data_IF_348887281699
#
_entry.id   IF_348887281699
#
_cell.length_a   1.000
_cell.length_b   1.000
_cell.length_c   1.000
_cell.angle_alpha   90.00
_cell.angle_beta   90.00
_cell.angle_gamma   90.00
#
_symmetry.space_group_name_H-M   'P 1'
#
loop_
_entity.id
_entity.type
_entity.pdbx_description
1 polymer ?
#
# COMPACT_ATOMS: atom_id res chain seq x y z
N UNK A 1 46.65 -67.63 -42.52
CA UNK A 1 47.11 -65.95 -42.12
C UNK A 1 46.95 -66.09 -40.67
N UNK A 2 47.80 -66.57 -39.59
CA UNK A 2 47.71 -66.60 -38.77
C UNK A 2 48.40 -66.08 -37.66
N UNK A 3 47.97 -64.92 -36.91
CA UNK A 3 48.63 -64.16 -36.23
C UNK A 3 48.35 -64.40 -34.50
N UNK A 4 49.70 -64.86 -33.58
CA UNK A 4 49.25 -65.30 -32.45
C UNK A 4 49.59 -63.59 -31.93
N UNK A 5 48.86 -63.74 -30.16
CA UNK A 5 49.78 -62.56 -29.58
C UNK A 5 49.40 -63.15 -28.22
N UNK A 6 50.47 -63.34 -27.13
CA UNK A 6 50.53 -63.77 -26.06
C UNK A 6 50.03 -63.41 -25.12
N UNK A 7 49.87 -64.20 -24.08
CA UNK A 7 49.74 -63.13 -22.39
C UNK A 7 50.69 -62.87 -21.47
N UNK A 8 51.09 -61.76 -21.27
CA UNK A 8 51.99 -61.41 -20.22
C UNK A 8 51.44 -60.99 -18.50
N UNK A 9 51.85 -61.71 -17.80
CA UNK A 9 51.41 -61.99 -16.59
C UNK A 9 52.10 -60.42 -15.70
N UNK A 10 51.29 -59.82 -14.89
CA UNK A 10 51.87 -59.12 -13.44
C UNK A 10 51.06 -58.55 -12.74
N UNK A 11 51.76 -58.91 -11.64
CA UNK A 11 50.93 -58.78 -10.53
C UNK A 11 50.06 -57.74 -9.56
N UNK A 12 49.41 -58.66 -8.36
CA UNK A 12 48.69 -58.21 -8.10
C UNK A 12 49.25 -57.23 -6.80
N UNK A 13 49.01 -55.56 -6.99
CA UNK A 13 48.94 -54.60 -5.93
C UNK A 13 47.74 -54.21 -5.04
N UNK A 14 48.00 -54.21 -3.81
CA UNK A 14 47.12 -53.86 -3.12
C UNK A 14 46.11 -52.94 -3.39
N UNK A 15 45.06 -52.72 -2.95
CA UNK A 15 44.46 -52.24 -2.92
C UNK A 15 44.36 -50.72 -1.87
N UNK A 16 44.84 -49.92 -1.93
CA UNK A 16 44.55 -48.70 -0.75
C UNK A 16 43.32 -48.13 -0.50
N UNK A 17 42.29 -48.20 0.07
CA UNK A 17 41.19 -47.85 -0.02
C UNK A 17 41.11 -46.22 0.40
N UNK A 18 41.18 -44.94 -0.96
CA UNK A 18 40.94 -44.11 -1.01
C UNK A 18 39.93 -43.36 -0.06
N UNK A 19 39.52 -43.50 0.84
CA UNK A 19 38.27 -42.77 1.47
C UNK A 19 38.12 -41.38 0.64
N UNK A 20 36.68 -41.22 0.46
CA UNK A 20 36.28 -39.90 -0.11
C UNK A 20 36.18 -39.52 1.05
N UNK A 21 37.15 -37.99 1.13
CA UNK A 21 37.19 -36.96 2.64
C UNK A 21 35.76 -36.29 1.81
N UNK A 22 34.42 -36.70 1.77
CA UNK A 22 33.59 -36.11 1.60
C UNK A 22 33.42 -34.75 2.72
N UNK A 23 34.12 -33.75 2.56
CA UNK A 23 34.02 -32.16 2.91
C UNK A 23 32.64 -32.11 3.09
N UNK A 24 31.57 -31.89 4.07
CA UNK A 24 30.47 -32.11 3.63
C UNK A 24 30.29 -30.33 4.55
N UNK A 25 30.69 -29.41 3.28
CA UNK A 25 30.16 -27.99 3.47
C UNK A 25 28.93 -27.88 3.79
N UNK A 26 28.79 -28.38 5.36
CA UNK A 26 27.25 -27.91 5.94
C UNK A 26 27.84 -26.27 5.42
N UNK A 27 26.99 -25.65 4.87
CA UNK A 27 26.90 -24.28 4.33
C UNK A 27 26.13 -23.43 6.26
N UNK A 28 26.64 -23.19 6.82
CA UNK A 28 26.39 -22.66 8.24
C UNK A 28 25.32 -21.90 7.77
N UNK A 29 23.65 -22.01 7.78
CA UNK A 29 22.92 -21.10 7.69
C UNK A 29 23.04 -20.37 8.56
N UNK A 30 23.25 -19.21 8.02
CA UNK A 30 23.45 -18.02 9.77
C UNK A 30 21.48 -18.10 9.78
N UNK A 31 22.73 -17.98 12.08
CA UNK A 31 20.90 -17.82 12.41
C UNK A 31 20.13 -16.97 11.99
N UNK A 32 18.94 -16.75 12.36
CA UNK A 32 18.62 -15.67 11.58
C UNK A 32 18.37 -14.84 12.64
N UNK A 33 19.01 -13.39 12.47
CA UNK A 33 18.83 -12.15 13.45
C UNK A 33 17.32 -12.40 14.25
N UNK A 34 17.63 -12.28 15.41
CA UNK A 34 16.21 -11.96 16.26
C UNK A 34 15.73 -10.58 15.77
N UNK A 35 14.77 -11.09 15.03
CA UNK A 35 14.49 -9.67 14.56
C UNK A 35 13.17 -9.86 13.27
N UNK A 36 14.12 -10.84 12.69
CA UNK A 36 13.27 -11.38 10.99
C UNK A 36 12.53 -12.09 10.84
N UNK A 37 11.45 -12.75 12.37
CA UNK A 37 10.62 -14.23 12.53
C UNK A 37 9.35 -13.50 11.73
N UNK A 38 8.58 -12.21 11.68
CA UNK A 38 7.54 -11.41 11.07
C UNK A 38 7.98 -10.77 9.98
N UNK A 39 8.29 -10.65 8.92
CA UNK A 39 8.49 -9.87 7.98
C UNK A 39 8.36 -10.48 6.31
N UNK A 40 8.12 -10.08 5.88
CA UNK A 40 7.79 -10.53 4.56
C UNK A 40 8.97 -9.77 3.85
N UNK A 41 9.48 -10.59 2.95
CA UNK A 41 10.93 -9.36 1.93
C UNK A 41 11.13 -9.91 0.78
N UNK A 42 11.55 -9.40 -0.22
CA UNK A 42 11.71 -9.28 -1.74
C UNK A 42 13.05 -8.26 -2.35
N UNK A 43 13.67 -9.14 -3.05
CA UNK A 43 14.79 -8.37 -3.45
C UNK A 43 14.64 -7.90 -5.26
N UNK A 44 13.25 -7.72 -5.43
CA UNK A 44 12.92 -6.93 -6.84
C UNK A 44 11.96 -6.36 -6.22
N UNK A 45 11.74 -4.86 -7.03
CA UNK A 45 10.03 -4.40 -7.09
C UNK A 45 9.06 -5.75 -7.72
N UNK A 46 8.18 -4.83 -6.71
CA UNK A 46 6.64 -5.44 -7.47
C UNK A 46 6.30 -5.19 -9.15
N UNK A 47 5.60 -5.81 -9.64
CA UNK A 47 5.81 -5.38 -11.20
C UNK A 47 4.30 -6.02 -11.31
N UNK A 48 3.64 -6.43 -10.36
CA UNK A 48 2.09 -6.51 -10.17
C UNK A 48 1.54 -6.20 -8.92
N UNK A 49 0.00 -5.66 -9.03
CA UNK A 49 -0.94 -5.51 -7.67
C UNK A 49 -0.45 -6.71 -7.05
N UNK A 50 -0.76 -7.54 -7.57
CA UNK A 50 -0.31 -8.44 -6.08
C UNK A 50 0.72 -9.01 -5.44
N UNK A 51 1.88 -8.81 -6.20
CA UNK A 51 3.21 -8.28 -5.48
C UNK A 51 3.49 -7.05 -4.34
N UNK A 52 2.56 -6.66 -4.69
CA UNK A 52 2.82 -5.20 -3.75
C UNK A 52 2.28 -5.52 -2.45
N UNK A 53 3.24 -4.82 -1.40
CA UNK A 53 2.89 -4.67 -0.29
C UNK A 53 1.84 -3.76 0.41
N UNK A 54 0.84 -4.38 1.38
CA UNK A 54 -0.27 -4.05 1.63
C UNK A 54 -0.09 -2.97 2.92
N UNK A 55 -0.46 -1.60 3.33
CA UNK A 55 -0.35 -1.14 4.61
C UNK A 55 -1.75 -0.73 4.96
N UNK A 56 -2.23 -0.35 5.78
CA UNK A 56 -3.60 0.41 6.32
C UNK A 56 -3.86 0.91 7.98
N UNK A 57 -4.73 1.61 8.16
CA UNK A 57 -5.25 1.65 9.29
C UNK A 57 -6.42 1.49 9.65
N UNK A 58 -7.21 0.83 8.97
CA UNK A 58 -8.61 0.39 8.94
C UNK A 58 -9.47 0.85 8.01
N UNK A 59 -9.05 2.12 7.76
CA UNK A 59 -9.69 3.36 6.97
C UNK A 59 -8.69 3.47 5.39
N UNK A 60 -7.57 3.90 5.32
CA UNK A 60 -6.73 4.16 4.22
C UNK A 60 -6.02 3.00 4.58
N UNK A 61 -5.96 2.68 2.93
CA UNK A 61 -5.04 1.50 2.73
C UNK A 61 -3.92 1.97 1.58
N UNK A 62 -2.75 1.09 1.42
CA UNK A 62 -2.02 1.36 0.10
C UNK A 62 -0.99 0.16 0.25
N UNK A 63 -0.60 -0.09 -1.06
CA UNK A 63 -0.28 -1.35 -2.12
C UNK A 63 1.12 -0.58 -2.71
N UNK A 64 2.13 -0.98 -1.81
CA UNK A 64 3.35 -0.40 -1.72
C UNK A 64 4.10 -1.16 -2.88
N UNK A 65 4.52 -0.56 -3.84
CA UNK A 65 5.08 -1.18 -5.17
C UNK A 65 6.88 -1.93 -5.05
N UNK A 66 7.38 -0.62 -4.63
CA UNK A 66 9.12 -0.42 -3.98
C UNK A 66 9.85 -0.17 -5.52
N UNK A 67 9.16 0.55 -6.57
CA UNK A 67 10.02 0.44 -7.38
C UNK A 67 11.01 1.87 -7.16
N UNK A 68 12.59 1.95 -8.38
CA UNK A 68 13.41 2.68 -7.45
C UNK A 68 13.65 3.93 -8.69
N UNK A 69 13.36 4.06 -9.71
CA UNK A 69 13.07 5.71 -9.92
C UNK A 69 11.85 6.13 -10.15
N UNK A 70 10.82 5.20 -10.48
CA UNK A 70 9.40 5.48 -10.02
C UNK A 70 8.72 4.14 -9.34
N UNK A 71 8.12 5.55 -8.09
CA UNK A 71 7.23 4.18 -7.14
C UNK A 71 5.63 4.40 -7.37
N UNK A 72 5.13 3.65 -7.41
CA UNK A 72 3.77 3.64 -7.06
C UNK A 72 3.09 3.27 -5.15
N UNK A 73 1.91 3.64 -4.76
CA UNK A 73 1.11 3.67 -4.31
C UNK A 73 0.24 3.92 -4.21
N UNK A 74 -1.02 2.71 -4.83
CA UNK A 74 -2.19 2.53 -5.01
C UNK A 74 -2.93 2.54 -3.85
N UNK A 75 -3.99 3.37 -3.45
CA UNK A 75 -4.11 3.63 -2.36
C UNK A 75 -5.83 3.73 -2.23
N UNK A 76 -6.18 3.39 -1.01
CA UNK A 76 -7.80 3.17 -0.92
C UNK A 76 -8.49 4.17 0.04
N UNK A 77 -9.53 4.09 0.36
CA UNK A 77 -10.81 4.82 1.27
C UNK A 77 -11.46 3.88 1.57
N UNK A 78 -11.98 3.48 2.63
CA UNK A 78 -12.81 2.21 3.04
C UNK A 78 -14.51 2.91 2.52
N UNK A 79 -15.10 4.12 1.88
CA UNK A 79 -16.40 4.49 1.94
C UNK A 79 -16.52 4.79 0.41
N UNK A 80 -15.32 4.80 -0.27
CA UNK A 80 -15.59 4.88 -2.16
C UNK A 80 -16.33 3.48 -2.53
N UNK A 81 -17.29 3.75 -2.91
CA UNK A 81 -18.37 3.21 -3.65
C UNK A 81 -19.17 3.06 -4.58
N UNK A 82 -19.58 2.49 -5.62
CA UNK A 82 -20.64 2.93 -6.15
C UNK A 82 -22.42 3.32 -5.42
N UNK A 83 -23.14 3.68 -6.43
CA UNK A 83 -24.20 3.61 -5.87
C UNK A 83 -24.81 5.34 -5.14
N UNK A 84 -25.74 4.98 -4.14
CA UNK A 84 -26.20 6.18 -3.35
C UNK A 84 -26.82 5.43 -2.25
N UNK A 85 -27.49 6.23 -1.32
CA UNK A 85 -28.18 5.79 -0.46
C UNK A 85 -29.44 5.45 -0.77
N UNK A 86 -30.22 3.93 -0.68
CA UNK A 86 -31.26 3.39 -1.51
C UNK A 86 -31.54 2.30 -0.29
N UNK A 87 -33.16 2.08 -0.03
CA UNK A 87 -33.70 0.88 0.24
C UNK A 87 -33.35 0.11 -0.34
N UNK A 88 -32.83 -1.26 0.11
CA UNK A 88 -33.29 -2.52 -1.22
C UNK A 88 -34.26 -3.64 -1.05
N UNK A 89 -35.47 -3.44 -0.72
CA UNK A 89 -36.47 -3.92 -0.10
C UNK A 89 -37.77 -3.96 -1.88
N UNK A 90 -37.65 -5.32 -1.85
CA UNK A 90 -38.78 -4.82 -3.35
C UNK A 90 -40.39 -4.35 -2.52
N UNK A 91 -40.62 -3.55 -3.12
CA UNK A 91 -42.04 -3.01 -2.98
C UNK A 91 -43.03 -3.90 -2.78
N UNK A 92 -43.95 -4.24 -1.88
CA UNK A 92 -44.68 -5.33 -2.35
C UNK A 92 -44.19 -6.71 -1.99
N UNK A 93 -43.09 -7.14 -1.91
CA UNK A 93 -42.85 -8.24 -1.60
C UNK A 93 -43.37 -9.53 -0.62
N UNK A 94 -43.90 -8.49 0.00
CA UNK A 94 -44.63 -9.49 1.25
C UNK A 94 -46.05 -10.19 0.66
N UNK A 95 -46.38 -9.58 -0.23
CA UNK A 95 -47.75 -9.79 -0.90
C UNK A 95 -47.25 -11.63 -1.57
N UNK A 96 -46.29 -11.66 -1.80
CA UNK A 96 -46.00 -13.45 -2.57
C UNK A 96 -45.51 -14.58 -1.80
N UNK A 97 -45.07 -14.08 -0.73
CA UNK A 97 -44.55 -14.68 0.22
C UNK A 97 -45.26 -16.12 0.41
N UNK A 98 -46.84 -15.85 0.67
CA UNK A 98 -47.68 -17.04 1.07
C UNK A 98 -47.61 -17.54 -0.49
N UNK A 99 -47.80 -17.04 -1.48
CA UNK A 99 -47.42 -17.97 -2.71
C UNK A 99 -46.31 -18.95 -2.80
N UNK A 100 -45.35 -17.93 -2.41
CA UNK A 100 -44.18 -18.62 -2.65
C UNK A 100 -43.88 -19.71 -1.88
N UNK A 101 -44.20 -20.04 -0.89
CA UNK A 101 -44.31 -21.11 0.19
C UNK A 101 -45.05 -21.98 0.05
N UNK A 102 -46.14 -22.27 -0.54
CA UNK A 102 -47.36 -22.63 -1.39
C UNK A 102 -46.58 -23.31 -2.74
N UNK A 103 -46.08 -22.79 -3.46
CA UNK A 103 -45.43 -23.38 -4.73
C UNK A 103 -44.45 -24.44 -4.04
N UNK A 104 -43.38 -23.76 -3.09
CA UNK A 104 -41.88 -24.89 -2.39
C UNK A 104 -43.34 -26.01 -1.90
N UNK A 105 -43.50 -25.73 -1.16
CA UNK A 105 -44.54 -27.72 -0.80
C UNK A 105 -45.42 -28.43 -1.63
N UNK A 106 -45.63 -27.25 -2.87
CA UNK A 106 -45.99 -28.38 -3.71
C UNK A 106 -45.32 -29.24 -5.29
N UNK A 107 -43.64 -28.61 -4.36
CA UNK A 107 -42.77 -29.46 -5.51
C UNK A 107 -42.58 -28.03 -6.71
N UNK A 108 -43.13 -27.34 -6.77
CA UNK A 108 -42.57 -26.20 -7.85
C UNK A 108 -42.00 -25.15 -7.67
N UNK A 109 -40.00 -26.02 -7.31
CA UNK A 109 -39.67 -24.71 -7.59
C UNK A 109 -39.24 -24.24 -8.41
N UNK A 110 -39.39 -24.22 -9.59
CA UNK A 110 -39.22 -23.30 -10.93
C UNK A 110 -40.12 -22.43 -10.86
N UNK A 111 -41.30 -22.62 -10.98
CA UNK A 111 -42.55 -21.46 -10.45
C UNK A 111 -42.11 -20.50 -8.94
N UNK A 112 -41.88 -21.17 -8.06
CA UNK A 112 -41.28 -20.05 -6.75
C UNK A 112 -40.36 -19.23 -7.17
N UNK A 113 -39.25 -19.62 -8.03
CA UNK A 113 -38.19 -19.16 -8.09
C UNK A 113 -38.33 -17.74 -9.28
N UNK A 114 -38.95 -18.06 -10.36
CA UNK A 114 -39.56 -17.13 -11.25
C UNK A 114 -40.09 -15.68 -10.42
N UNK A 115 -41.20 -16.55 -10.11
CA UNK A 115 -41.90 -15.36 -8.90
C UNK A 115 -41.19 -14.40 -7.60
N UNK A 116 -40.09 -15.41 -7.09
CA UNK A 116 -38.93 -14.34 -6.10
C UNK A 116 -38.35 -13.79 -6.67
N UNK A 117 -37.62 -14.03 -8.07
CA UNK A 117 -37.24 -13.29 -8.50
C UNK A 117 -37.75 -12.04 -9.57
N UNK A 118 -39.06 -12.34 -9.46
CA UNK A 118 -40.07 -10.81 -10.30
C UNK A 118 -40.50 -10.02 -9.25
N UNK A 119 -40.46 -10.46 -8.21
CA UNK A 119 -41.50 -10.00 -6.73
C UNK A 119 -41.05 -10.05 -5.71
N UNK A 120 -40.24 -10.78 -5.17
CA UNK A 120 -39.57 -10.64 -3.74
C UNK A 120 -38.37 -10.26 -3.82
N UNK A 121 -37.31 -11.04 -4.83
CA UNK A 121 -35.83 -10.20 -4.46
C UNK A 121 -35.65 -9.03 -4.60
N UNK A 122 -34.16 -8.24 -4.03
CA UNK A 122 -34.39 -7.01 -3.87
C UNK A 122 -34.14 -6.26 -4.93
N UNK A 123 -34.92 -4.73 -5.15
CA UNK A 123 -33.74 -3.75 -5.95
C UNK A 123 -33.23 -2.69 -5.33
N UNK A 124 -31.98 -2.44 -5.79
CA UNK A 124 -31.45 -3.59 -6.92
C UNK A 124 -30.99 -4.84 -6.15
N UNK A 125 -30.67 -5.47 -7.22
CA UNK A 125 -30.62 -7.15 -7.35
C UNK A 125 -29.47 -7.30 -6.15
N UNK A 126 -28.18 -6.62 -6.72
CA UNK A 126 -26.81 -6.71 -5.85
C UNK A 126 -26.56 -5.63 -5.31
N UNK A 127 -25.65 -5.61 -4.15
CA UNK A 127 -25.01 -4.78 -3.70
C UNK A 127 -23.92 -3.82 -4.43
N UNK A 128 -23.71 -2.97 -3.88
CA UNK A 128 -22.74 -1.65 -4.32
C UNK A 128 -21.67 -2.48 -4.71
N UNK A 129 -20.36 -1.96 -5.47
CA UNK A 129 -19.09 -2.50 -5.57
C UNK A 129 -17.96 -1.26 -5.15
N UNK A 130 -17.42 -2.20 -4.21
CA UNK A 130 -16.13 -1.15 -3.95
C UNK A 130 -15.07 -0.52 -4.74
N UNK A 131 -14.78 1.05 -4.62
CA UNK A 131 -14.02 0.97 -5.84
C UNK A 131 -12.40 1.31 -4.86
N UNK A 132 -11.55 1.27 -6.37
CA UNK A 132 -10.38 1.61 -6.04
C UNK A 132 -10.07 3.47 -5.99
N UNK A 133 -8.98 4.31 -5.37
CA UNK A 133 -9.24 5.50 -5.01
C UNK A 133 -8.53 6.19 -6.34
N UNK A 134 -7.14 5.58 -6.23
CA UNK A 134 -5.88 6.23 -6.89
C UNK A 134 -3.95 5.72 -6.82
N UNK A 135 -3.73 6.74 -7.21
CA UNK A 135 -2.14 6.15 -6.72
C UNK A 135 -1.98 7.80 -6.48
N UNK A 136 -0.60 7.60 -5.94
CA UNK A 136 0.18 8.47 -5.09
C UNK A 136 1.51 7.84 -6.37
N UNK A 137 1.65 8.52 -6.73
CA UNK A 137 3.00 7.91 -7.69
C UNK A 137 4.44 9.02 -7.51
N UNK A 138 5.49 8.19 -7.19
CA UNK A 138 6.53 9.34 -6.94
C UNK A 138 7.59 8.94 -7.95
N UNK A 139 7.85 10.10 -8.83
CA UNK A 139 9.43 9.91 -9.51
C UNK A 139 10.22 9.93 -9.22
N UNK A 140 11.81 9.74 -9.28
CA UNK A 140 13.35 10.16 -9.06
C UNK A 140 13.76 10.52 -10.17
N UNK A 141 13.80 11.50 -11.12
CA UNK A 141 14.49 11.60 -12.63
C UNK A 141 15.97 10.82 -12.32
N UNK A 142 16.99 11.87 -11.72
CA UNK A 142 18.20 11.64 -10.92
C UNK A 142 18.39 10.13 -10.87
N UNK A 143 17.31 8.96 -10.23
CA UNK A 143 17.34 7.69 -10.55
C UNK A 143 17.08 6.93 -11.51
N UNK A 144 16.67 7.40 -12.53
CA UNK A 144 16.43 6.71 -14.00
C UNK A 144 17.45 5.69 -14.42
N UNK A 145 17.75 4.53 -14.92
CA UNK A 145 18.74 3.66 -15.98
C UNK A 145 19.64 3.94 -14.58
N UNK A 146 19.87 4.05 -13.51
CA UNK A 146 20.71 4.04 -12.68
C UNK A 146 21.21 2.62 -12.24
N UNK A 147 22.09 2.20 -12.18
CA UNK A 147 22.71 0.58 -11.85
C UNK A 147 22.24 0.67 -10.48
N UNK A 148 21.89 0.05 -9.80
CA UNK A 148 20.71 -0.60 -8.16
C UNK A 148 21.61 -1.62 -7.93
N UNK A 149 22.43 -1.26 -6.59
CA UNK A 149 22.68 -2.45 -5.79
C UNK A 149 22.08 -3.14 -4.70
N UNK A 150 22.40 -3.72 -3.70
CA UNK A 150 22.02 -4.37 -2.43
C UNK A 150 20.02 -3.83 -2.47
N UNK A 151 19.48 -4.13 -3.29
CA UNK A 151 17.87 -3.50 -3.15
C UNK A 151 17.34 -4.91 -2.60
N UNK A 152 16.07 -4.27 -1.64
CA UNK A 152 15.62 -4.85 -0.39
C UNK A 152 14.10 -4.09 -0.19
N UNK A 153 12.96 -4.64 -0.51
CA UNK A 153 11.53 -4.00 -0.05
C UNK A 153 11.23 -5.05 1.16
N UNK A 154 10.59 -4.65 2.36
CA UNK A 154 10.01 -6.10 3.52
C UNK A 154 9.28 -4.77 3.83
N UNK A 155 7.96 -5.96 4.70
CA UNK A 155 7.02 -5.89 4.93
C UNK A 155 7.06 -6.07 6.21
N UNK A 156 7.52 -5.54 7.41
CA UNK A 156 7.31 -5.54 9.13
C UNK A 156 6.35 -5.60 9.56
N UNK A 157 5.76 -6.63 10.31
CA UNK A 157 4.50 -7.34 10.68
C UNK A 157 4.45 -6.85 12.24
N UNK A 158 5.51 -6.41 12.82
CA UNK A 158 5.29 -6.08 14.11
C UNK A 158 5.24 -4.32 14.25
N UNK A 159 6.08 -3.75 13.63
CA UNK A 159 6.06 -2.27 13.36
C UNK A 159 5.14 -1.63 12.32
N UNK A 160 3.77 -2.80 11.57
CA UNK A 160 3.21 -2.55 10.28
C UNK A 160 4.08 -1.55 9.45
N UNK A 161 4.89 -1.45 9.10
CA UNK A 161 5.95 -0.62 8.05
C UNK A 161 6.38 -1.50 6.70
N UNK A 162 6.13 -0.51 5.86
CA UNK A 162 7.03 -1.37 4.48
C UNK A 162 8.11 -0.47 3.99
N UNK A 163 9.43 -1.05 4.24
CA UNK A 163 10.47 -0.27 3.58
C UNK A 163 11.26 -0.57 2.72
N UNK A 164 11.70 -0.09 1.61
CA UNK A 164 12.16 -0.42 0.14
C UNK A 164 13.46 0.43 0.55
N UNK A 165 14.77 -0.04 0.39
CA UNK A 165 15.81 -0.15 0.58
C UNK A 165 16.73 0.05 -0.64
N UNK A 166 17.54 0.64 -1.06
CA UNK A 166 18.71 0.27 -2.31
C UNK A 166 19.86 1.19 -2.18
N UNK A 167 20.70 1.04 -3.28
CA UNK A 167 22.49 1.85 -3.27
C UNK A 167 22.59 1.79 -4.95
N UNK A 168 22.52 3.65 -4.98
CA UNK A 168 22.65 3.72 -6.14
C UNK A 168 24.49 4.97 -5.82
N UNK A 169 25.44 4.91 -7.01
CA UNK A 169 26.94 5.83 -7.09
C UNK A 169 26.95 5.76 -5.58
N UNK A 170 26.79 4.67 -4.41
CA UNK A 170 27.69 5.01 -3.30
C UNK A 170 26.50 5.60 -2.50
N UNK A 171 25.46 6.25 -2.85
CA UNK A 171 24.36 6.20 -1.73
C UNK A 171 23.37 5.13 -1.55
N UNK A 172 23.32 5.14 -0.08
CA UNK A 172 21.96 4.13 -0.27
C UNK A 172 20.66 4.84 0.19
N UNK A 173 19.77 4.87 -0.59
CA UNK A 173 18.00 5.44 -0.46
C UNK A 173 17.38 4.48 0.70
N UNK A 174 16.54 4.80 0.94
CA UNK A 174 15.53 4.24 1.55
C UNK A 174 13.91 4.63 1.73
N UNK A 175 13.28 4.15 1.77
CA UNK A 175 11.49 4.77 1.91
C UNK A 175 10.78 3.64 3.04
N UNK A 176 10.15 4.37 4.08
CA UNK A 176 9.08 3.49 4.73
C UNK A 176 7.98 4.40 4.78
N UNK A 177 7.51 3.30 4.61
CA UNK A 177 5.76 3.69 4.63
C UNK A 177 4.59 2.70 5.17
N UNK A 178 3.82 3.68 5.63
CA UNK A 178 2.87 3.01 6.74
C UNK A 178 1.41 4.12 6.65
N UNK A 179 0.51 3.71 6.78
CA UNK A 179 -0.51 4.54 7.42
C UNK A 179 -1.21 3.99 9.02
N UNK A 180 -0.86 5.34 9.45
CA UNK A 180 -1.07 6.04 10.51
C UNK A 180 -2.82 6.02 11.31
N UNK A 181 -3.04 5.29 12.53
CA UNK A 181 -4.58 4.91 12.57
C UNK A 181 -4.33 6.22 13.36
N UNK A 182 -3.78 6.87 14.94
CA UNK A 182 -3.68 8.03 15.36
C UNK A 182 -4.12 9.35 14.30
N UNK A 183 -3.36 9.36 13.51
CA UNK A 183 -3.29 10.53 12.57
C UNK A 183 -4.54 10.36 10.93
N UNK A 184 -5.10 9.51 10.54
CA UNK A 184 -5.50 9.21 10.05
C UNK A 184 -4.90 9.17 8.31
N UNK A 185 -3.75 9.29 8.10
CA UNK A 185 -3.41 9.05 7.32
C UNK A 185 -2.22 8.30 6.91
N UNK A 186 -1.79 8.04 5.60
CA UNK A 186 -0.85 7.23 5.28
C UNK A 186 0.18 8.19 4.76
N UNK A 187 1.96 7.77 5.31
CA UNK A 187 3.27 8.62 5.67
C UNK A 187 4.08 7.84 4.92
N UNK A 188 4.66 8.49 3.94
CA UNK A 188 5.95 8.13 2.93
C UNK A 188 6.99 8.74 3.67
N UNK A 189 8.18 8.40 3.71
CA UNK A 189 9.58 8.80 4.32
C UNK A 189 10.88 8.83 3.44
N UNK A 190 10.89 9.52 2.55
CA UNK A 190 11.92 9.36 1.73
C UNK A 190 13.68 9.82 2.69
N UNK A 191 14.36 8.81 2.23
CA UNK A 191 15.95 9.97 3.17
C UNK A 191 17.15 8.65 2.48
N UNK A 192 17.83 9.19 2.69
CA UNK A 192 19.49 9.11 2.00
C UNK A 192 20.22 9.47 2.90
N UNK A 193 21.84 8.46 2.80
CA UNK A 193 22.82 8.48 3.31
C UNK A 193 24.08 9.74 3.14
N UNK A 194 23.48 10.17 1.68
CA UNK A 194 23.55 12.00 1.84
C UNK A 194 23.07 12.83 1.86
N UNK A 195 23.90 13.56 2.17
CA UNK A 195 23.07 15.05 2.45
C UNK A 195 22.64 15.55 0.78
N UNK A 196 21.48 16.34 0.51
CA UNK A 196 20.70 17.01 -0.70
C UNK A 196 20.61 15.80 -1.70
N UNK A 197 20.53 14.49 -0.98
CA UNK A 197 20.44 13.50 -2.58
C UNK A 197 19.31 13.06 -2.42
N UNK A 198 17.95 13.88 -1.90
CA UNK A 198 16.48 13.42 -1.90
C UNK A 198 16.19 14.29 -3.31
N UNK A 199 15.63 14.26 -4.42
CA UNK A 199 14.83 14.91 -5.46
C UNK A 199 13.94 14.15 -5.72
N UNK A 200 12.80 14.27 -5.80
CA UNK A 200 11.42 13.55 -6.26
C UNK A 200 10.49 14.44 -6.17
N UNK A 201 9.54 14.10 -7.34
CA UNK A 201 8.79 14.37 -8.38
C UNK A 201 7.27 13.83 -8.00
N UNK A 202 6.47 14.48 -7.05
CA UNK A 202 5.38 13.69 -6.95
C UNK A 202 3.70 13.97 -6.95
N UNK A 203 2.87 13.25 -7.76
CA UNK A 203 1.81 13.71 -8.46
C UNK A 203 0.46 12.74 -7.62
N UNK A 204 -0.19 13.04 -7.82
CA UNK A 204 -1.62 11.61 -7.56
C UNK A 204 -2.26 11.31 -9.26
N UNK A 205 -2.50 10.22 -9.62
CA UNK A 205 -3.76 10.15 -10.13
C UNK A 205 -4.92 9.31 -9.92
N UNK A 206 -6.22 9.89 -10.23
CA UNK A 206 -7.45 8.96 -9.70
C UNK A 206 -8.16 7.80 -10.09
N UNK A 207 -8.33 6.96 -9.73
CA UNK A 207 -8.61 5.58 -10.82
C UNK A 207 -9.98 6.07 -11.16
N UNK A 208 -10.95 7.00 -11.38
CA UNK A 208 -12.16 7.92 -11.90
C UNK A 208 -11.61 8.83 -12.57
N UNK A 209 -12.64 8.47 -13.59
CA UNK A 209 -12.37 9.93 -14.66
C UNK A 209 -13.08 11.27 -14.36
N UNK A 210 -12.90 12.12 -14.63
CA UNK A 210 -13.27 13.56 -14.50
C UNK A 210 -12.38 14.09 -13.50
N UNK A 211 -11.77 13.60 -12.64
CA UNK A 211 -11.20 13.96 -11.27
C UNK A 211 -10.24 15.03 -11.98
N UNK A 212 -9.96 16.14 -10.81
CA UNK A 212 -8.97 17.23 -10.83
C UNK A 212 -8.37 17.25 -9.74
N UNK A 213 -6.89 17.78 -10.35
CA UNK A 213 -5.90 17.97 -9.44
C UNK A 213 -6.04 19.77 -9.52
N UNK A 214 -5.59 20.08 -8.06
CA UNK A 214 -5.20 21.27 -7.52
C UNK A 214 -4.28 21.41 -6.51
N UNK A 215 -3.40 22.40 -6.77
CA UNK A 215 -2.63 22.93 -6.24
C UNK A 215 -3.15 23.73 -4.61
N UNK A 216 -2.86 23.09 -3.58
CA UNK A 216 -3.75 24.14 -2.66
C UNK A 216 -2.59 24.42 -1.17
N UNK A 217 -2.47 25.57 -0.58
CA UNK A 217 -1.66 26.42 0.29
C UNK A 217 -0.35 26.30 -0.65
N UNK A 218 0.85 26.08 0.23
CA UNK A 218 2.43 26.54 0.12
C UNK A 218 3.41 24.72 -0.59
N UNK A 219 2.56 23.56 0.12
CA UNK A 219 3.14 22.66 0.01
C UNK A 219 2.23 21.45 -0.32
N UNK A 220 0.68 21.75 -0.81
CA UNK A 220 -0.10 20.62 -0.59
C UNK A 220 -0.80 20.28 -2.30
N UNK A 221 -1.06 19.46 -2.58
CA UNK A 221 -1.64 18.73 -3.73
C UNK A 221 -3.06 18.29 -3.22
N UNK A 222 -4.31 18.63 -4.02
CA UNK A 222 -5.81 17.90 -3.90
C UNK A 222 -5.95 17.52 -5.01
N UNK A 223 -6.47 16.29 -4.66
CA UNK A 223 -7.15 15.40 -5.99
C UNK A 223 -8.97 15.05 -5.87
N UNK A 224 -9.17 15.46 -6.29
CA UNK A 224 -10.88 16.03 -5.79
C UNK A 224 -11.30 15.17 -7.60
N UNK A 225 -12.71 14.33 -6.96
CA UNK A 225 -13.62 13.38 -7.78
C UNK A 225 -14.81 12.82 -7.00
N UNK A 226 -15.11 11.50 -7.64
CA UNK A 226 -16.53 11.01 -7.66
C UNK A 226 -16.60 9.56 -7.92
N UNK A 227 -17.05 8.82 -7.54
CA UNK A 227 -17.72 7.53 -8.19
C UNK A 227 -18.55 7.33 -8.80
N UNK A 228 -18.13 6.99 -10.28
CA UNK A 228 -19.08 7.51 -11.68
C UNK A 228 -20.61 6.81 -11.36
N UNK A 229 -21.88 7.76 -11.59
CA UNK A 229 -23.11 6.92 -11.12
C UNK A 229 -23.17 7.17 -10.06
N UNK A 230 -22.45 7.02 -8.83
CA UNK A 230 -22.73 7.17 -6.90
C UNK A 230 -22.96 8.73 -6.86
N UNK A 231 -23.23 8.99 -5.45
CA UNK A 231 -23.27 10.07 -4.73
C UNK A 231 -22.04 10.71 -3.73
N UNK A 232 -21.09 9.29 -3.90
CA UNK A 232 -19.84 9.67 -3.41
C UNK A 232 -19.11 10.48 -4.08
N UNK A 233 -18.63 11.34 -3.31
CA UNK A 233 -17.85 12.13 -3.47
C UNK A 233 -16.51 12.40 -2.95
N UNK A 234 -15.27 12.27 -3.44
CA UNK A 234 -14.37 12.63 -2.34
C UNK A 234 -12.84 13.55 -2.68
N UNK A 235 -11.84 13.77 -2.05
CA UNK A 235 -11.39 14.34 -2.20
C UNK A 235 -9.61 13.50 -1.40
N UNK A 236 -8.44 13.49 -2.11
CA UNK A 236 -7.53 12.93 -1.28
C UNK A 236 -6.29 14.96 -1.57
N UNK A 237 -5.95 14.42 -0.41
CA UNK A 237 -4.32 15.66 0.15
C UNK A 237 -3.47 14.51 0.54
N UNK A 238 -2.63 15.19 -0.69
CA UNK A 238 -1.06 14.91 -0.39
C UNK A 238 -0.38 16.39 0.12
N UNK A 239 0.65 16.21 1.52
CA UNK A 239 1.46 17.47 2.05
C UNK A 239 2.95 16.39 2.17
N UNK A 240 3.57 18.01 1.53
CA UNK A 240 5.05 17.69 1.09
C UNK A 240 6.02 18.17 2.36
N UNK A 241 6.67 17.38 2.89
CA UNK A 241 7.56 18.37 4.32
C UNK A 241 9.24 17.97 3.88
N UNK A 242 9.55 18.37 2.89
CA UNK A 242 11.33 18.27 2.89
C UNK A 242 12.03 18.97 4.26
N UNK A 243 13.08 18.04 4.50
CA UNK A 243 14.30 18.51 5.18
C UNK A 243 15.39 18.94 4.55
N UNK A 244 15.22 20.53 4.29
CA UNK A 244 16.12 21.43 3.39
C UNK A 244 15.46 21.26 2.18
N UNK A 245 16.38 21.34 0.88
CA UNK A 245 16.70 21.21 -0.58
C UNK A 245 15.31 22.50 -0.83
N UNK A 246 15.07 22.55 -2.38
CA UNK A 246 13.95 23.63 -3.17
C UNK A 246 12.60 22.91 -3.40
N UNK A 247 11.43 23.31 -2.89
CA UNK A 247 10.04 23.41 -3.66
C UNK A 247 9.51 23.74 -4.87
N UNK A 248 8.93 23.40 -5.73
CA UNK A 248 8.52 23.97 -6.75
C UNK A 248 6.55 23.11 -6.83
N UNK A 249 6.29 24.18 -7.18
CA UNK A 249 4.82 23.43 -7.17
C UNK A 249 4.14 23.84 -8.45
N UNK A 250 3.25 23.00 -9.00
CA UNK A 250 2.17 23.01 -9.99
C UNK A 250 0.75 22.60 -9.48
N UNK A 251 0.02 22.89 -10.94
CA UNK A 251 -1.63 21.96 -10.32
C UNK A 251 -1.82 20.52 -10.26
N UNK A 252 -0.17 20.34 -11.19
CA UNK A 252 -0.43 18.55 -11.14
C UNK A 252 0.47 18.11 -10.31
N UNK A 253 1.63 18.71 -9.34
CA UNK A 253 3.05 17.79 -8.93
C UNK A 253 3.21 19.03 -8.03
N UNK A 254 3.74 18.10 -6.79
CA UNK A 254 5.58 19.17 -6.16
C UNK A 254 6.55 18.47 -6.44
N UNK A 255 7.61 19.27 -6.94
CA UNK A 255 9.09 18.59 -7.12
C UNK A 255 9.78 19.01 -6.04
N UNK A 256 10.31 18.69 -5.27
CA UNK A 256 11.69 18.61 -4.23
C UNK A 256 12.58 18.20 -4.95
N UNK A 257 13.42 19.38 -4.67
CA UNK A 257 15.41 18.94 -4.94
C UNK A 257 16.10 19.22 -4.08
N UNK A 258 17.16 18.40 -3.89
CA UNK A 258 17.88 18.73 -3.08
C UNK A 258 17.84 18.54 -1.70
N UNK A 259 16.95 17.57 -1.27
CA UNK A 259 16.77 17.52 0.52
C UNK A 259 17.36 16.59 0.83
N UNK A 260 17.36 16.29 2.11
CA UNK A 260 18.14 15.39 3.21
C UNK A 260 17.26 14.82 3.40
N UNK A 261 15.74 14.56 3.61
CA UNK A 261 14.78 13.86 3.68
C UNK A 261 13.27 14.58 3.03
N UNK A 262 12.35 13.25 2.71
CA UNK A 262 10.98 14.53 2.69
C UNK A 262 10.17 13.25 3.52
N UNK A 263 9.11 14.27 4.03
CA UNK A 263 8.09 13.29 4.75
C UNK A 263 6.83 13.45 4.05
N UNK A 264 6.10 12.97 3.01
CA UNK A 264 4.80 12.95 2.19
C UNK A 264 3.43 12.62 3.31
N UNK A 265 2.45 12.96 3.45
CA UNK A 265 1.44 12.60 4.74
C UNK A 265 0.19 12.91 3.59
N UNK A 266 -0.12 11.63 2.76
CA UNK A 266 -1.19 11.64 2.24
C UNK A 266 -2.59 11.28 3.12
N UNK A 267 -3.71 12.30 3.02
CA UNK A 267 -5.18 12.30 3.70
C UNK A 267 -5.92 12.14 2.46
N UNK A 268 -7.40 11.10 2.59
CA UNK A 268 -8.21 10.78 1.81
C UNK A 268 -9.17 10.85 2.69
N UNK A 269 -10.85 11.12 2.19
CA UNK A 269 -11.79 11.61 2.52
C UNK A 269 -12.94 11.57 1.55
N UNK A 270 -14.35 10.86 2.06
CA UNK A 270 -15.16 11.12 1.26
C UNK A 270 -16.33 11.50 2.01
N UNK A 271 -17.39 11.66 1.11
CA UNK A 271 -18.73 12.71 1.43
C UNK A 271 -19.43 11.61 2.49
N UNK A 272 -19.03 10.81 2.58
CA UNK A 272 -19.79 9.52 3.65
C UNK A 272 -20.06 10.00 4.69
N UNK A 273 -21.68 9.46 5.87
CA UNK A 273 -21.62 10.06 7.05
C UNK A 273 -21.94 8.88 7.25
N UNK A 274 -23.25 8.09 7.13
CA UNK A 274 -23.67 7.01 7.30
C UNK A 274 -24.15 5.91 5.93
N UNK A 275 -24.68 4.82 6.05
CA UNK A 275 -25.66 4.41 4.95
C UNK A 275 -26.74 5.06 4.44
N UNK A 276 -27.71 6.54 4.74
CA UNK A 276 -28.24 7.03 4.25
C UNK A 276 -27.82 8.89 3.99
N UNK A 277 -26.62 9.00 4.37
CA UNK A 277 -26.29 10.15 4.91
C UNK A 277 -24.62 10.47 3.72
N UNK A 278 -24.64 11.30 2.94
CA UNK A 278 -23.90 11.69 2.32
C UNK A 278 -23.30 12.93 2.28
N UNK A 279 -23.85 14.06 3.22
CA UNK A 279 -23.58 15.38 3.03
C UNK A 279 -22.46 16.10 3.56
N UNK A 280 -21.12 14.86 3.97
CA UNK A 280 -20.22 15.77 4.26
C UNK A 280 -19.29 15.99 3.46
N UNK A 281 -18.59 17.03 4.24
CA UNK A 281 -17.29 17.62 2.93
C UNK A 281 -16.32 16.88 3.17
N UNK A 282 -15.98 16.56 1.76
CA UNK A 282 -14.28 16.07 1.60
C UNK A 282 -13.23 17.10 1.93
N UNK A 283 -13.01 17.89 1.45
CA UNK A 283 -12.37 18.65 1.81
C UNK A 283 -11.84 19.03 2.81
N UNK A 284 -13.21 19.63 4.12
CA UNK A 284 -12.73 19.91 5.35
C UNK A 284 -12.26 18.52 6.40
N UNK A 285 -12.68 17.46 6.16
CA UNK A 285 -12.26 16.43 6.15
C UNK A 285 -10.82 16.34 6.23
N UNK A 286 -9.90 16.50 5.42
CA UNK A 286 -8.76 16.36 4.74
C UNK A 286 -7.66 17.39 5.54
N UNK A 287 -8.22 18.68 5.03
CA UNK A 287 -8.04 19.43 5.87
C UNK A 287 -7.48 19.88 7.45
N UNK A 288 -8.89 19.17 8.17
CA UNK A 288 -8.64 18.34 9.49
C UNK A 288 -6.97 17.45 9.87
N UNK A 289 -7.31 16.85 8.97
CA UNK A 289 -6.37 15.75 9.00
C UNK A 289 -4.94 16.14 8.85
N UNK A 290 -4.69 16.86 7.93
CA UNK A 290 -3.17 17.74 7.74
C UNK A 290 -2.97 18.59 8.62
N UNK A 291 -4.05 19.57 9.35
CA UNK A 291 -3.63 20.46 10.39
C UNK A 291 -3.03 19.52 11.54
N UNK A 292 -4.00 18.62 11.92
CA UNK A 292 -3.82 17.56 13.11
C UNK A 292 -2.36 16.71 13.06
N UNK A 293 -1.76 16.70 11.71
CA UNK A 293 -0.98 15.61 11.59
C UNK A 293 0.80 17.12 12.07
N UNK A 294 0.32 17.97 11.09
CA UNK A 294 1.71 19.50 11.36
C UNK A 294 1.37 19.69 12.76
N UNK A 295 0.59 20.04 13.31
CA UNK A 295 0.74 20.18 15.00
C UNK A 295 1.25 19.30 15.63
N UNK A 296 1.11 18.04 15.34
CA UNK A 296 1.62 16.95 15.94
C UNK A 296 3.38 16.37 15.97
N UNK A 297 3.43 17.25 14.53
CA UNK A 297 5.36 17.18 14.00
C UNK A 297 6.03 18.36 14.45
N UNK A 298 5.05 19.51 14.98
CA UNK A 298 5.87 20.67 15.69
C UNK A 298 5.59 20.71 16.83
N UNK A 299 5.13 19.51 17.93
CA UNK A 299 5.82 18.97 19.16
C UNK A 299 6.41 18.03 19.53
N UNK A 300 7.74 18.51 20.35
CA UNK A 300 8.77 17.72 20.22
C UNK A 300 8.38 16.35 20.50
N UNK A 301 9.21 15.76 20.89
CA UNK A 301 8.57 13.90 21.24
C UNK A 301 8.55 13.62 22.41
N UNK A 302 9.46 14.50 23.51
CA UNK A 302 8.93 14.33 25.04
C UNK A 302 7.60 14.92 25.55
N UNK A 303 6.95 16.05 25.02
CA UNK A 303 5.63 16.34 25.20
C UNK A 303 4.78 15.62 24.70
N UNK A 304 5.18 14.20 24.28
CA UNK A 304 3.89 13.66 23.29
C UNK A 304 3.50 12.53 24.46
N UNK A 305 4.33 12.14 25.56
CA UNK A 305 3.86 11.51 26.47
C UNK A 305 3.57 11.26 27.70
N UNK A 306 3.03 12.48 27.79
CA UNK A 306 2.31 13.23 28.83
C UNK A 306 1.09 12.64 29.08
N UNK A 307 0.30 12.12 28.75
CA UNK A 307 -1.18 12.12 29.79
C UNK A 307 -1.27 10.08 30.55
N UNK A 308 -0.49 9.63 30.99
CA UNK A 308 -0.20 8.89 31.68
C UNK A 308 1.52 9.20 32.74
N UNK A 309 1.19 9.75 33.69
CA UNK A 309 2.42 9.51 35.08
C UNK A 309 3.25 10.96 35.42
N UNK A 310 2.23 12.03 35.51
CA UNK A 310 2.77 13.26 36.29
C UNK A 310 3.74 12.40 36.96
N UNK A 311 5.20 12.19 37.12
CA UNK A 311 6.48 12.95 37.83
C UNK A 311 7.75 13.48 37.15
N UNK A 312 8.43 14.42 37.37
CA UNK A 312 10.06 14.60 36.80
C UNK A 312 9.97 14.68 35.81
N UNK A 313 10.14 15.76 34.99
CA UNK A 313 10.89 16.90 33.82
C UNK A 313 11.49 17.67 35.29
N UNK A 314 13.05 17.26 35.69
CA UNK A 314 13.69 18.92 35.84
C UNK A 314 14.67 18.98 34.84
N UNK A 315 15.02 20.38 34.17
CA UNK A 315 15.73 21.04 33.28
C UNK A 315 17.01 21.08 34.04
N UNK A 316 17.61 20.48 32.69
CA UNK A 316 19.45 21.12 32.57
C UNK A 316 19.62 20.80 31.20
#
# INVERSE_FOLDING_TARGET
MTIRVTFRTLPLVALVPILPLLAARAGAQRPAAPGDSLTLWYVAPAREWIEALPVGNGRLGAMVFGGVAHERLQFNEGTVWTGAPHAYEHPGAFAVLGTLRSLLLAGKQREAEALAMERFMSVPLRQQAYQAFGDLHLAFPALDGAAVTDYRRALDLDRAVATTRFRIGGTTYARDVFASHPDGAIVVHLSADRPGAVTVVASLASAHDGATRVHVGARQLAMRGGVAGGAIRFEARLDVRPDGGRVATSDTSITVTGADAVTLVLAGATNHVSYHDVSADPTARDDRTIAATRARAATPPCARRTSATTSGCSAA
#
